data_IF_182234957499
#
_entry.id   IF_182234957499
#
_cell.length_a   1.000
_cell.length_b   1.000
_cell.length_c   1.000
_cell.angle_alpha   90.00
_cell.angle_beta   90.00
_cell.angle_gamma   90.00
#
_symmetry.space_group_name_H-M   'P 1'
#
loop_
_entity.id
_entity.type
_entity.pdbx_description
1 polymer ?
#
# COMPACT_ATOMS: atom_id res chain seq x y z
N UNK A 1 -52.76 80.34 -27.06
CA UNK A 1 -52.43 78.19 -27.55
C UNK A 1 -51.16 77.96 -26.50
N UNK A 2 -51.24 77.23 -25.49
CA UNK A 2 -50.40 77.03 -24.42
C UNK A 2 -50.68 75.56 -24.67
N UNK A 3 -49.23 74.78 -25.05
CA UNK A 3 -48.68 73.77 -25.50
C UNK A 3 -48.66 72.68 -23.77
N UNK A 4 -49.14 71.83 -23.73
CA UNK A 4 -48.61 70.90 -22.94
C UNK A 4 -47.95 69.82 -22.93
N UNK A 5 -46.66 69.58 -22.65
CA UNK A 5 -45.51 68.79 -22.99
C UNK A 5 -46.33 67.38 -21.70
N UNK A 6 -46.79 66.03 -22.37
CA UNK A 6 -46.47 65.40 -21.36
C UNK A 6 -45.14 64.83 -20.52
N UNK A 7 -45.37 64.82 -18.79
CA UNK A 7 -44.74 64.54 -18.32
C UNK A 7 -44.07 62.99 -18.29
N UNK A 8 -43.10 62.41 -18.94
CA UNK A 8 -42.48 60.97 -19.36
C UNK A 8 -42.64 60.39 -18.18
N UNK A 9 -43.03 59.67 -17.30
CA UNK A 9 -42.87 59.14 -16.11
C UNK A 9 -41.70 57.94 -16.24
N UNK A 10 -40.68 58.40 -15.71
CA UNK A 10 -39.14 57.53 -15.91
C UNK A 10 -39.61 56.39 -14.42
N UNK A 11 -40.30 55.10 -15.06
CA UNK A 11 -40.11 53.87 -14.43
C UNK A 11 -38.49 53.89 -14.37
N UNK A 12 -38.04 53.81 -12.31
CA UNK A 12 -37.13 53.63 -12.20
C UNK A 12 -37.56 52.07 -11.87
N UNK A 13 -37.47 51.08 -12.48
CA UNK A 13 -37.20 49.87 -12.29
C UNK A 13 -35.98 49.71 -11.51
N UNK A 14 -35.53 50.09 -10.42
CA UNK A 14 -35.07 49.40 -9.01
C UNK A 14 -34.64 47.96 -8.91
N UNK A 15 -33.86 47.32 -9.77
CA UNK A 15 -33.84 46.00 -9.50
C UNK A 15 -33.73 45.89 -8.28
N UNK A 16 -34.19 45.24 -7.34
CA UNK A 16 -33.60 44.73 -6.04
C UNK A 16 -32.01 43.92 -6.11
N UNK A 17 -31.04 44.84 -6.03
CA UNK A 17 -29.32 43.89 -6.00
C UNK A 17 -29.25 42.64 -5.03
N UNK A 18 -29.89 42.59 -4.11
CA UNK A 18 -29.82 41.59 -2.63
C UNK A 18 -30.29 40.36 -3.50
N UNK A 19 -31.08 40.07 -4.16
CA UNK A 19 -31.47 38.25 -4.68
C UNK A 19 -30.44 38.11 -5.33
N UNK A 20 -29.93 39.03 -6.22
CA UNK A 20 -29.20 38.77 -7.62
C UNK A 20 -27.63 38.50 -6.69
N UNK A 21 -27.06 39.13 -5.46
CA UNK A 21 -25.77 38.95 -4.92
C UNK A 21 -26.12 37.84 -4.28
N UNK A 22 -27.16 37.27 -3.64
CA UNK A 22 -27.48 35.79 -3.04
C UNK A 22 -27.07 34.57 -4.21
N UNK A 23 -28.15 34.85 -5.09
CA UNK A 23 -28.04 33.74 -6.15
C UNK A 23 -26.37 33.68 -6.57
N UNK A 24 -25.94 34.54 -7.16
CA UNK A 24 -24.18 34.79 -7.27
C UNK A 24 -23.54 34.17 -6.29
N UNK A 25 -23.78 33.74 -4.97
CA UNK A 25 -23.43 33.86 -3.86
C UNK A 25 -23.42 32.25 -4.39
N UNK A 26 -24.50 32.08 -3.79
CA UNK A 26 -24.79 30.26 -3.96
C UNK A 26 -24.29 29.58 -4.82
N UNK A 27 -24.26 30.38 -5.87
CA UNK A 27 -23.24 29.44 -7.52
C UNK A 27 -22.00 29.07 -7.11
N UNK A 28 -21.47 30.61 -6.52
CA UNK A 28 -19.90 30.32 -6.34
C UNK A 28 -19.70 29.48 -5.20
N UNK A 29 -20.50 29.07 -3.91
CA UNK A 29 -20.28 28.31 -3.16
C UNK A 29 -20.58 26.84 -3.62
N UNK A 30 -21.43 26.55 -4.39
CA UNK A 30 -21.92 25.16 -5.27
C UNK A 30 -20.74 24.92 -5.98
N UNK A 31 -20.35 25.68 -6.96
CA UNK A 31 -19.21 25.40 -8.03
C UNK A 31 -17.65 25.15 -7.37
N UNK A 32 -17.73 25.78 -6.41
CA UNK A 32 -16.21 26.04 -5.28
C UNK A 32 -16.09 24.30 -4.24
N UNK A 33 -17.39 23.64 -4.15
CA UNK A 33 -17.53 22.56 -3.30
C UNK A 33 -17.31 21.41 -4.24
N UNK A 34 -18.00 21.62 -5.68
CA UNK A 34 -17.68 20.79 -6.93
C UNK A 34 -16.41 20.55 -7.36
N UNK A 35 -15.73 21.55 -7.47
CA UNK A 35 -14.52 21.49 -7.68
C UNK A 35 -13.44 21.10 -6.79
N UNK A 36 -13.67 21.55 -5.62
CA UNK A 36 -13.20 20.50 -4.66
C UNK A 36 -13.48 19.14 -4.01
N UNK A 37 -14.33 18.88 -4.76
CA UNK A 37 -14.93 17.21 -4.42
C UNK A 37 -14.07 16.60 -5.92
N UNK A 38 -14.20 17.49 -7.10
CA UNK A 38 -13.44 16.55 -8.42
C UNK A 38 -12.42 16.23 -7.82
N UNK A 39 -11.39 17.37 -6.79
CA UNK A 39 -9.94 17.35 -6.65
C UNK A 39 -9.66 16.38 -6.15
N UNK A 40 -10.87 16.19 -4.71
CA UNK A 40 -10.63 15.07 -3.60
C UNK A 40 -10.61 13.62 -4.49
N UNK A 41 -11.78 13.46 -5.69
CA UNK A 41 -11.83 12.24 -6.16
C UNK A 41 -10.68 12.41 -7.10
N UNK A 42 -10.35 13.15 -8.05
CA UNK A 42 -9.27 12.43 -8.72
C UNK A 42 -7.80 12.17 -8.12
N UNK A 43 -7.73 12.73 -6.60
CA UNK A 43 -6.21 11.98 -6.16
C UNK A 43 -7.52 10.47 -5.70
N UNK A 44 -7.82 10.42 -5.52
CA UNK A 44 -8.55 8.88 -4.80
C UNK A 44 -8.15 7.90 -6.10
N UNK A 45 -8.72 8.27 -7.26
CA UNK A 45 -8.61 7.38 -8.51
C UNK A 45 -7.36 7.57 -8.94
N UNK A 46 -6.68 8.40 -8.90
CA UNK A 46 -5.04 8.85 -9.28
C UNK A 46 -3.69 7.56 -7.97
N UNK A 47 -4.63 7.81 -6.59
CA UNK A 47 -3.90 6.81 -6.07
C UNK A 47 -4.53 5.60 -5.80
N UNK A 48 -5.68 4.67 -6.44
CA UNK A 48 -5.87 3.28 -6.61
C UNK A 48 -6.05 3.34 -8.15
N UNK A 49 -5.06 3.99 -8.83
CA UNK A 49 -4.89 3.42 -10.46
C UNK A 49 -3.11 3.47 -10.30
N UNK A 50 -2.21 3.59 -9.22
CA UNK A 50 -0.90 3.65 -8.78
C UNK A 50 -0.29 1.69 -8.57
N UNK A 51 0.38 1.64 -9.58
CA UNK A 51 0.91 -0.24 -8.83
C UNK A 51 1.45 0.01 -7.59
N UNK A 52 0.38 -1.17 -6.68
CA UNK A 52 1.08 -1.23 -5.61
C UNK A 52 2.25 -1.22 -5.36
N UNK A 53 3.26 -0.62 -4.36
CA UNK A 53 4.55 -0.33 -3.89
C UNK A 53 5.05 -1.69 -3.46
N UNK A 54 6.52 -2.05 -4.22
CA UNK A 54 6.87 -3.52 -4.10
C UNK A 54 6.91 -4.28 -2.85
N UNK A 55 7.07 -3.14 -1.67
CA UNK A 55 7.09 -3.62 -0.17
C UNK A 55 5.82 -4.41 -0.04
N UNK A 56 4.42 -3.74 -0.52
CA UNK A 56 2.97 -4.04 0.02
C UNK A 56 2.63 -4.89 -0.60
N UNK A 57 3.23 -5.54 -2.13
CA UNK A 57 3.24 -6.76 -2.75
C UNK A 57 4.05 -8.10 -2.12
N UNK A 58 5.07 -7.88 -1.67
CA UNK A 58 5.79 -8.87 -1.31
C UNK A 58 5.61 -9.14 0.45
N UNK A 59 4.91 -7.97 1.04
CA UNK A 59 4.13 -8.20 2.25
C UNK A 59 2.91 -8.73 2.07
N UNK A 60 1.78 -8.61 1.53
CA UNK A 60 0.84 -9.18 0.94
C UNK A 60 0.65 -11.22 0.75
N UNK A 61 2.22 -10.91 0.24
CA UNK A 61 2.43 -12.48 -0.75
C UNK A 61 2.56 -13.37 0.31
N UNK A 62 3.28 -12.74 1.70
CA UNK A 62 4.07 -13.55 2.49
C UNK A 62 2.87 -13.67 3.27
N UNK A 63 2.05 -12.97 3.87
CA UNK A 63 1.30 -13.38 4.83
C UNK A 63 -0.26 -13.61 4.29
N UNK A 64 -0.53 -13.87 3.02
CA UNK A 64 -1.37 -14.98 2.14
C UNK A 64 -0.43 -16.57 2.39
N UNK A 65 0.77 -16.33 2.88
CA UNK A 65 1.01 -18.17 2.56
C UNK A 65 1.28 -18.28 3.98
N UNK A 66 1.88 -17.61 4.88
CA UNK A 66 2.67 -17.55 6.42
C UNK A 66 1.38 -17.59 7.30
N UNK A 67 0.25 -16.59 7.03
CA UNK A 67 -0.56 -15.79 8.00
C UNK A 67 -0.80 -14.42 8.41
N UNK A 68 -1.80 -13.81 8.08
CA UNK A 68 -1.86 -12.72 8.19
C UNK A 68 -0.83 -12.01 9.57
N UNK A 69 -0.08 -10.48 9.28
CA UNK A 69 -0.08 -10.01 10.67
C UNK A 69 1.76 -10.23 10.89
N UNK A 70 1.74 -11.87 10.16
CA UNK A 70 3.60 -12.09 10.24
C UNK A 70 4.53 -11.48 10.00
N UNK A 71 4.04 -11.03 9.06
CA UNK A 71 4.97 -9.44 8.36
C UNK A 71 5.60 -8.53 9.23
N UNK A 72 6.95 -8.42 9.56
CA UNK A 72 7.08 -7.86 10.40
C UNK A 72 8.13 -6.30 9.88
N UNK A 73 8.97 -6.81 8.70
CA UNK A 73 9.28 -5.95 7.90
C UNK A 73 9.56 -5.98 6.64
N UNK A 74 9.35 -5.29 5.66
CA UNK A 74 9.70 -5.65 4.25
C UNK A 74 10.68 -4.35 3.57
N UNK A 75 12.02 -4.51 2.98
CA UNK A 75 12.73 -4.18 2.25
C UNK A 75 13.10 -4.68 1.23
N UNK A 76 12.52 -3.19 -0.04
CA UNK A 76 13.41 -3.48 -1.15
C UNK A 76 14.05 -3.03 -1.84
N UNK A 77 14.99 -2.96 -2.15
CA UNK A 77 16.25 -2.41 -3.05
C UNK A 77 16.25 -2.70 -4.36
N UNK A 78 15.82 -1.57 -4.78
CA UNK A 78 15.73 -1.08 -6.56
C UNK A 78 16.52 -1.32 -7.69
N UNK A 79 17.51 -0.89 -6.69
CA UNK A 79 19.17 -0.50 -8.04
C UNK A 79 19.89 -1.93 -7.74
N UNK A 80 19.76 -2.78 -6.64
CA UNK A 80 20.00 -4.25 -6.56
C UNK A 80 19.41 -5.09 -6.78
N UNK A 81 18.17 -4.89 -7.46
CA UNK A 81 16.94 -5.87 -7.82
C UNK A 81 16.92 -7.37 -6.76
N UNK A 82 17.01 -6.75 -5.29
CA UNK A 82 17.20 -7.32 -4.00
C UNK A 82 15.78 -7.20 -3.13
N UNK A 83 14.70 -8.15 -2.46
CA UNK A 83 13.95 -8.00 -1.31
C UNK A 83 14.32 -8.41 -0.30
N UNK A 84 14.57 -8.38 1.30
CA UNK A 84 14.34 -8.66 2.31
C UNK A 84 13.34 -8.16 3.32
N UNK A 85 12.75 -9.88 3.24
CA UNK A 85 11.17 -10.05 4.33
C UNK A 85 11.61 -10.32 5.63
N UNK A 86 11.31 -9.93 6.85
CA UNK A 86 11.25 -10.35 8.24
C UNK A 86 9.71 -10.88 8.30
N UNK A 87 9.77 -11.98 8.63
CA UNK A 87 8.43 -12.31 9.41
C UNK A 87 8.39 -13.44 10.72
N UNK A 88 8.29 -13.33 11.38
CA UNK A 88 7.40 -14.44 12.30
C UNK A 88 6.77 -15.42 12.03
N UNK A 89 7.38 -16.95 12.29
CA UNK A 89 7.16 -18.25 12.06
C UNK A 89 6.06 -18.47 13.00
N UNK A 90 5.28 -18.96 12.47
CA UNK A 90 3.91 -20.02 12.79
C UNK A 90 4.14 -20.79 12.91
N UNK A 91 5.36 -21.94 12.60
CA UNK A 91 5.47 -23.00 12.64
C UNK A 91 6.66 -23.66 13.89
N UNK A 92 7.27 -22.63 14.10
CA UNK A 92 8.43 -22.91 14.93
C UNK A 92 7.38 -23.49 16.83
N UNK A 93 7.25 -24.07 16.77
CA UNK A 93 6.93 -24.41 18.60
C UNK A 93 8.52 -25.72 19.66
N UNK A 94 8.96 -24.98 20.25
CA UNK A 94 10.12 -25.03 20.59
C UNK A 94 9.81 -26.59 21.41
N UNK A 95 9.03 -27.31 21.73
CA UNK A 95 8.62 -28.76 22.23
C UNK A 95 8.98 -29.73 20.87
N UNK A 96 9.40 -29.42 19.97
CA UNK A 96 9.12 -30.79 18.56
C UNK A 96 11.18 -30.75 18.45
N UNK A 97 11.30 -31.85 17.64
CA UNK A 97 12.46 -32.43 17.82
C UNK A 97 13.09 -31.10 16.78
N UNK A 98 14.53 -30.95 17.37
CA UNK A 98 15.52 -30.58 16.28
C UNK A 98 15.11 -30.49 14.71
N UNK A 99 15.04 -31.86 14.69
CA UNK A 99 15.37 -32.29 12.96
C UNK A 99 13.87 -31.82 12.18
N UNK A 100 12.59 -31.95 13.15
CA UNK A 100 11.22 -31.66 12.14
C UNK A 100 11.24 -29.79 12.54
N UNK A 101 11.70 -29.03 12.99
CA UNK A 101 11.76 -27.86 13.24
C UNK A 101 12.82 -27.29 12.07
N UNK A 102 13.65 -27.60 12.16
CA UNK A 102 14.19 -27.38 10.69
C UNK A 102 13.64 -27.46 9.28
N UNK A 103 12.89 -28.91 9.10
CA UNK A 103 12.52 -29.22 8.13
C UNK A 103 11.08 -28.31 7.86
N UNK A 104 10.57 -28.00 8.87
CA UNK A 104 9.26 -26.81 9.26
C UNK A 104 9.82 -25.52 8.84
N UNK A 105 10.83 -24.96 9.43
CA UNK A 105 11.30 -23.59 8.79
C UNK A 105 11.87 -23.56 7.59
N UNK A 106 12.35 -24.80 6.96
CA UNK A 106 13.10 -24.48 5.53
C UNK A 106 11.64 -24.61 4.77
N UNK A 107 10.84 -25.24 5.09
CA UNK A 107 9.53 -25.43 3.93
C UNK A 107 8.83 -23.97 4.18
N UNK A 108 8.69 -23.34 5.52
CA UNK A 108 8.30 -22.01 5.70
C UNK A 108 8.58 -20.82 4.51
N UNK A 109 10.29 -20.69 4.37
CA UNK A 109 11.29 -20.38 4.27
C UNK A 109 11.12 -20.21 2.75
N UNK A 110 11.36 -21.77 1.95
CA UNK A 110 11.32 -21.81 1.06
C UNK A 110 9.48 -21.52 0.36
N UNK A 111 8.77 -21.27 0.37
CA UNK A 111 7.47 -21.44 0.14
C UNK A 111 7.24 -19.52 0.09
N UNK A 112 7.82 -18.59 1.00
CA UNK A 112 8.07 -17.40 1.18
C UNK A 112 8.93 -16.73 0.15
N UNK A 113 10.30 -17.19 -0.12
CA UNK A 113 10.91 -16.70 -1.17
C UNK A 113 10.41 -17.13 -2.44
N UNK A 114 10.28 -18.58 -2.88
CA UNK A 114 9.71 -18.60 -3.93
C UNK A 114 8.24 -18.03 -4.23
N UNK A 115 7.65 -17.84 -3.60
CA UNK A 115 6.30 -16.83 -4.24
C UNK A 115 7.00 -15.01 -4.13
N UNK A 116 7.42 -14.79 -3.48
CA UNK A 116 8.00 -13.56 -4.19
C UNK A 116 8.95 -13.76 -5.50
N UNK A 117 9.96 -14.66 -5.60
CA UNK A 117 10.41 -14.71 -6.93
C UNK A 117 9.55 -14.43 -7.94
N UNK A 118 8.79 -15.51 -8.15
CA UNK A 118 7.10 -15.83 -8.79
C UNK A 118 6.74 -14.90 -9.65
N UNK A 119 6.22 -14.15 -8.44
CA UNK A 119 5.21 -12.96 -8.48
C UNK A 119 6.24 -11.45 -9.10
N UNK A 120 7.64 -11.35 -8.34
CA UNK A 120 8.15 -10.28 -8.23
C UNK A 120 9.21 -10.28 -9.53
N UNK A 121 8.98 -10.69 -10.82
CA UNK A 121 10.02 -11.05 -11.65
C UNK A 121 11.19 -10.10 -11.81
N UNK A 122 10.67 -8.52 -11.43
CA UNK A 122 12.22 -8.03 -11.81
C UNK A 122 12.96 -7.64 -10.84
N UNK A 123 12.75 -8.58 -9.58
CA UNK A 123 13.72 -8.75 -8.77
C UNK A 123 14.52 -10.02 -8.80
N UNK A 124 15.97 -10.34 -8.77
CA UNK A 124 16.58 -11.55 -8.48
C UNK A 124 16.97 -12.36 -7.55
N UNK A 125 16.99 -11.69 -6.09
CA UNK A 125 17.27 -11.81 -4.85
C UNK A 125 16.05 -11.74 -3.92
N UNK A 126 15.87 -13.06 -3.02
CA UNK A 126 15.37 -12.86 -1.82
C UNK A 126 16.04 -12.57 -0.86
N UNK A 127 15.63 -12.43 0.39
CA UNK A 127 16.37 -12.81 1.70
C UNK A 127 15.09 -12.79 2.64
N UNK A 128 14.98 -14.10 3.03
CA UNK A 128 13.78 -14.20 4.22
C UNK A 128 14.57 -14.46 5.88
N UNK A 129 14.14 -13.36 6.71
CA UNK A 129 14.41 -13.61 8.16
C UNK A 129 13.38 -13.88 8.36
N UNK A 130 13.50 -15.27 9.55
CA UNK A 130 12.65 -16.29 9.99
C UNK A 130 12.78 -15.66 11.47
N UNK A 131 11.87 -15.03 12.28
CA UNK A 131 11.34 -14.78 13.42
C UNK A 131 11.00 -15.74 14.54
N UNK A 132 11.02 -15.45 15.76
CA UNK A 132 9.96 -15.62 16.98
C UNK A 132 10.16 -14.71 18.45
N UNK A 133 9.02 -14.17 18.91
CA UNK A 133 9.52 -13.20 19.75
C UNK A 133 10.70 -12.26 20.07
N UNK A 134 10.95 -11.68 18.41
CA UNK A 134 12.08 -10.76 18.21
C UNK A 134 13.07 -11.32 18.07
N UNK A 135 13.46 -12.76 18.19
CA UNK A 135 14.87 -13.78 18.01
C UNK A 135 14.49 -14.28 16.38
N UNK A 136 15.53 -13.97 15.99
CA UNK A 136 16.11 -14.21 14.58
C UNK A 136 16.41 -16.41 15.03
N UNK A 137 15.83 -16.68 14.13
CA UNK A 137 16.03 -18.63 14.08
C UNK A 137 16.57 -18.74 12.64
N UNK A 138 16.28 -18.45 11.82
CA UNK A 138 17.19 -18.77 10.79
C UNK A 138 16.94 -17.65 9.59
N UNK A 139 18.02 -18.02 8.47
CA UNK A 139 18.06 -16.74 7.58
C UNK A 139 18.01 -17.23 6.38
N UNK A 140 17.31 -17.54 5.42
CA UNK A 140 16.81 -18.00 3.82
C UNK A 140 17.47 -16.84 2.45
N UNK A 141 18.22 -17.19 1.45
CA UNK A 141 18.76 -16.91 0.57
C UNK A 141 18.19 -17.18 -0.73
N UNK A 142 17.18 -16.74 -1.21
CA UNK A 142 16.91 -17.02 -2.93
C UNK A 142 17.22 -16.57 -4.17
N UNK A 143 17.68 -16.83 -4.89
CA UNK A 143 18.17 -16.62 -6.13
C UNK A 143 17.28 -16.76 -7.16
N UNK A 144 16.89 -15.99 -8.33
CA UNK A 144 16.56 -16.77 -9.16
C UNK A 144 17.05 -17.81 -9.87
N UNK A 145 16.91 -19.01 -10.69
CA UNK A 145 17.48 -19.84 -11.56
C UNK A 145 18.21 -20.71 -10.55
N UNK A 146 18.17 -20.28 -9.16
CA UNK A 146 18.52 -21.67 -8.27
C UNK A 146 17.17 -22.80 -7.78
N UNK A 147 17.44 -23.86 -7.50
CA UNK A 147 16.20 -24.65 -7.12
C UNK A 147 15.46 -24.40 -6.24
N UNK A 148 16.72 -24.48 -5.27
CA UNK A 148 16.58 -24.05 -3.70
C UNK A 148 16.71 -22.95 -3.06
N UNK A 149 16.50 -22.09 -2.01
CA UNK A 149 17.00 -21.47 -1.01
C UNK A 149 18.03 -21.56 -0.09
N UNK A 150 18.97 -20.90 0.28
CA UNK A 150 20.80 -21.58 0.65
C UNK A 150 19.67 -20.71 1.87
N UNK A 151 19.83 -21.81 3.21
CA UNK A 151 19.14 -21.54 4.39
C UNK A 151 20.09 -21.22 5.55
N UNK A 152 20.32 -20.23 6.52
CA UNK A 152 21.67 -20.39 7.63
C UNK A 152 20.62 -20.56 8.56
N UNK A 153 20.40 -21.56 10.11
CA UNK A 153 20.29 -21.62 10.68
C UNK A 153 20.90 -20.62 11.96
N UNK A 154 20.44 -20.23 12.83
CA UNK A 154 20.79 -18.97 13.84
C UNK A 154 21.00 -19.30 15.08
N UNK A 155 19.22 -19.82 15.31
CA UNK A 155 19.45 -20.37 16.84
C UNK A 155 20.63 -21.40 16.93
N UNK A 156 20.72 -21.37 18.27
CA UNK A 156 21.94 -22.20 18.85
C UNK A 156 21.12 -23.69 18.87
N UNK A 157 19.78 -24.28 19.19
CA UNK A 157 18.53 -25.04 19.36
C UNK A 157 18.85 -25.90 18.30
N UNK A 158 18.98 -24.82 16.74
CA UNK A 158 18.77 -25.30 15.57
C UNK A 158 20.34 -25.59 14.74
N UNK A 159 21.38 -24.98 15.22
CA UNK A 159 22.41 -25.49 14.78
C UNK A 159 22.98 -26.82 14.94
N UNK A 160 24.03 -27.24 13.86
CA UNK A 160 24.62 -28.16 13.40
C UNK A 160 25.46 -29.10 15.25
#
# INVERSE_FOLDING_TARGET
MASTRPKGLARKTGINPIPVLVYVAVVVVVTAGMYLWDLQYRKTQEAARRPPEPEVIARNLVENIIGAGTVKEVKVDREKKTIAVTFESTQFKPEKPKKELRELLDAEATLATAAILDQMRDYGQVTATLTTQGKTLAVAEAVRGKDKPSITFIDERLKD
#
